data_IF_147939667534
#
_entry.id   IF_147939667534
#
_cell.length_a   1.000
_cell.length_b   1.000
_cell.length_c   1.000
_cell.angle_alpha   90.00
_cell.angle_beta   90.00
_cell.angle_gamma   90.00
#
_symmetry.space_group_name_H-M   'P 1'
#
loop_
_entity.id
_entity.type
_entity.pdbx_description
1 polymer ?
#
# COMPACT_ATOMS: atom_id res chain seq x y z
N UNK A 1 -11.88 -0.10 -7.01
CA UNK A 1 -10.53 0.02 -8.07
C UNK A 1 -10.18 -1.44 -7.94
N UNK A 2 -9.71 -2.45 -8.58
CA UNK A 2 -9.45 -3.83 -8.63
C UNK A 2 -8.87 -4.30 -8.51
N UNK A 3 -7.73 -3.47 -7.75
CA UNK A 3 -5.84 -3.74 -7.32
C UNK A 3 -6.07 -4.77 -6.19
N UNK A 4 -5.81 -6.16 -6.66
CA UNK A 4 -5.57 -6.96 -5.66
C UNK A 4 -4.19 -8.00 -6.18
N UNK A 5 -3.55 -8.01 -5.05
CA UNK A 5 -2.24 -8.10 -4.83
C UNK A 5 -1.58 -8.59 -3.99
N UNK A 6 -0.53 -9.92 -4.03
CA UNK A 6 0.03 -10.30 -2.66
C UNK A 6 0.82 -9.15 -2.16
N UNK A 7 0.59 -9.24 -1.01
CA UNK A 7 1.31 -8.46 0.13
C UNK A 7 3.02 -9.03 0.62
N UNK A 8 4.01 -8.69 0.38
CA UNK A 8 5.43 -9.47 1.09
C UNK A 8 6.69 -8.01 1.77
N UNK A 9 7.09 -9.24 2.53
CA UNK A 9 7.36 -8.04 3.15
C UNK A 9 8.78 -7.83 2.66
N UNK A 10 9.26 -6.36 2.71
CA UNK A 10 10.39 -5.40 2.41
C UNK A 10 11.21 -4.82 2.84
N UNK A 11 12.22 -4.46 2.64
CA UNK A 11 13.96 -4.21 3.57
C UNK A 11 14.18 -2.81 3.15
N UNK A 12 14.31 -1.65 3.54
CA UNK A 12 14.82 -0.38 3.37
C UNK A 12 16.40 -0.72 3.16
N UNK A 13 16.95 -0.52 1.92
CA UNK A 13 18.63 -0.64 1.39
C UNK A 13 19.31 -0.12 2.71
N UNK A 14 20.66 -0.07 2.65
CA UNK A 14 21.84 0.35 3.13
C UNK A 14 21.99 2.12 2.63
N UNK A 15 21.54 2.16 1.37
CA UNK A 15 21.57 3.52 0.73
C UNK A 15 20.16 4.26 1.06
N UNK A 16 19.52 3.81 1.36
CA UNK A 16 17.72 4.50 2.22
C UNK A 16 16.71 4.34 1.48
N UNK A 17 16.62 3.21 0.42
CA UNK A 17 15.69 2.80 -0.92
C UNK A 17 14.97 1.88 -0.42
N UNK A 18 13.58 2.29 -0.52
CA UNK A 18 12.80 1.07 -0.60
C UNK A 18 12.08 0.88 -1.99
N UNK A 19 12.72 -0.53 -2.29
CA UNK A 19 12.77 -1.64 -3.55
C UNK A 19 11.54 -2.00 -3.75
N UNK A 20 10.42 -1.64 -4.63
CA UNK A 20 9.22 -2.98 -4.23
C UNK A 20 9.83 -4.12 -4.90
N UNK A 21 9.30 -5.40 -4.44
CA UNK A 21 9.39 -6.21 -4.84
C UNK A 21 9.90 -6.96 -6.28
N UNK A 22 10.70 -7.73 -6.66
CA UNK A 22 11.09 -8.55 -7.68
C UNK A 22 10.24 -8.58 -9.12
N UNK A 23 9.21 -8.90 -8.38
CA UNK A 23 7.96 -9.61 -9.18
C UNK A 23 6.81 -8.20 -9.28
N UNK A 24 6.33 -7.52 -10.26
CA UNK A 24 5.86 -6.47 -10.54
C UNK A 24 4.60 -6.84 -10.20
N UNK A 25 4.51 -8.21 -10.13
CA UNK A 25 2.69 -8.23 -10.07
C UNK A 25 2.60 -8.02 -8.02
N UNK A 26 3.46 -8.10 -7.46
CA UNK A 26 3.69 -8.06 -6.18
C UNK A 26 3.57 -6.42 -5.49
N UNK A 27 3.21 -6.11 -4.19
CA UNK A 27 3.02 -4.97 -3.38
C UNK A 27 4.35 -5.81 -2.28
N UNK A 28 5.20 -4.42 -2.15
CA UNK A 28 5.97 -4.57 -1.01
C UNK A 28 5.59 -3.78 0.40
N UNK A 29 5.53 -4.36 1.66
CA UNK A 29 5.04 -3.81 3.05
C UNK A 29 6.68 -3.41 3.58
N UNK A 30 7.12 -1.90 3.77
CA UNK A 30 7.98 -2.00 4.60
C UNK A 30 7.73 -2.69 5.84
N UNK A 31 8.89 -4.06 6.43
CA UNK A 31 8.84 -4.35 7.42
C UNK A 31 8.91 -3.84 8.92
N UNK A 32 9.96 -2.89 9.03
CA UNK A 32 9.93 -1.75 10.24
C UNK A 32 9.17 -1.03 10.36
N UNK A 33 7.92 -0.84 8.95
CA UNK A 33 6.99 0.23 9.35
C UNK A 33 5.49 -0.19 10.04
N UNK A 34 4.65 0.39 10.39
CA UNK A 34 3.45 0.14 11.49
C UNK A 34 2.86 -1.00 10.93
N UNK A 35 2.67 -2.14 11.62
CA UNK A 35 1.24 -3.06 10.69
C UNK A 35 0.23 -2.59 11.17
N UNK A 36 -0.28 -2.99 10.06
CA UNK A 36 -1.94 -2.61 9.37
C UNK A 36 -3.22 -2.60 10.84
N UNK A 37 -3.36 -1.63 10.85
CA UNK A 37 -3.98 -1.18 11.99
C UNK A 37 -3.79 -0.83 13.94
N UNK A 38 -2.23 -0.25 13.53
CA UNK A 38 -1.50 -0.06 14.43
C UNK A 38 -2.35 1.70 14.91
N UNK A 39 -2.30 2.14 15.58
CA UNK A 39 -2.94 3.26 16.35
C UNK A 39 -1.81 4.62 16.21
N UNK A 40 -0.54 4.28 16.03
CA UNK A 40 0.58 4.72 15.67
C UNK A 40 1.18 4.27 14.42
N UNK A 41 2.53 5.52 14.04
CA UNK A 41 3.37 5.18 12.99
C UNK A 41 2.58 4.84 11.58
N UNK A 42 2.95 4.65 10.18
CA UNK A 42 2.43 4.57 9.10
C UNK A 42 3.00 3.10 8.85
N UNK A 43 2.04 2.37 8.65
CA UNK A 43 2.07 1.10 7.38
C UNK A 43 2.26 1.59 6.04
N UNK A 44 3.73 1.56 5.47
CA UNK A 44 3.72 1.93 4.22
C UNK A 44 4.30 0.59 3.13
N UNK A 45 3.40 0.84 2.27
CA UNK A 45 3.29 -0.40 0.87
C UNK A 45 3.89 0.55 -0.28
N UNK A 46 4.62 -0.26 -1.15
CA UNK A 46 4.82 0.34 -2.44
C UNK A 46 5.22 -1.22 -3.40
N UNK A 47 4.53 -0.64 -4.60
CA UNK A 47 4.63 -1.63 -5.76
C UNK A 47 5.00 -0.81 -7.10
N UNK A 48 5.03 -2.17 -8.17
CA UNK A 48 4.92 -1.08 -9.60
C UNK A 48 4.39 -0.69 -10.39
N UNK A 49 4.59 0.31 -11.00
CA UNK A 49 4.07 0.76 -12.18
C UNK A 49 4.62 0.42 -13.16
N UNK A 50 4.37 -0.10 -14.01
CA UNK A 50 4.77 -0.25 -15.23
C UNK A 50 3.91 0.28 -17.02
N UNK A 51 4.72 0.77 -17.35
CA UNK A 51 4.01 2.11 -18.31
C UNK A 51 3.52 0.80 -19.79
N UNK A 52 3.77 -0.50 -19.89
CA UNK A 52 3.45 -1.50 -20.88
C UNK A 52 2.02 -2.24 -20.36
N UNK A 53 2.01 -1.62 -18.83
CA UNK A 53 1.20 -2.63 -18.02
C UNK A 53 1.49 -3.85 -17.22
N UNK A 54 1.05 -4.38 -16.46
CA UNK A 54 1.34 -5.64 -15.45
C UNK A 54 2.22 -5.29 -14.49
N UNK A 55 2.12 -3.80 -14.02
CA UNK A 55 2.73 -3.15 -12.53
C UNK A 55 1.35 -3.60 -11.51
N UNK A 56 1.26 -4.34 -10.25
CA UNK A 56 0.24 -4.06 -9.04
C UNK A 56 -0.28 -2.66 -8.71
N UNK A 57 0.47 -2.03 -9.23
CA UNK A 57 -0.65 -0.28 -8.36
C UNK A 57 -0.14 0.27 -10.11
N UNK A 58 -0.51 0.13 -11.32
CA UNK A 58 -0.56 0.75 -12.33
C UNK A 58 -1.54 1.54 -12.27
N UNK A 59 -2.75 1.38 -11.71
CA UNK A 59 -4.02 1.92 -11.33
C UNK A 59 -3.95 3.01 -10.08
N UNK A 60 -2.87 2.74 -9.60
CA UNK A 60 -2.67 3.94 -7.87
C UNK A 60 -3.30 5.25 -7.83
N UNK A 61 -3.04 6.00 -9.32
CA UNK A 61 -3.54 7.42 -9.60
C UNK A 61 -5.05 7.07 -9.59
N UNK A 62 -5.36 6.25 -10.40
CA UNK A 62 -6.70 6.29 -10.50
C UNK A 62 -7.58 6.50 -8.88
N UNK A 63 -6.62 5.69 -7.92
CA UNK A 63 -7.86 6.36 -6.69
C UNK A 63 -8.59 7.62 -6.20
N UNK A 64 -9.83 7.46 -5.53
CA UNK A 64 -10.09 8.98 -5.34
C UNK A 64 -10.41 9.23 -3.87
N UNK A 65 -10.24 9.99 -3.32
CA UNK A 65 -10.90 10.36 -1.84
C UNK A 65 -12.03 9.63 -1.25
N UNK A 66 -11.78 8.94 -0.72
CA UNK A 66 -13.25 8.08 0.04
C UNK A 66 -13.32 6.87 -0.36
N UNK A 67 -12.64 6.28 -1.31
CA UNK A 67 -12.30 5.07 -1.97
C UNK A 67 -11.92 4.01 -0.49
N UNK A 68 -11.81 2.47 -0.31
CA UNK A 68 -11.90 2.14 0.29
C UNK A 68 -10.12 1.13 -0.14
N UNK A 69 -9.50 0.84 1.05
CA UNK A 69 -7.86 0.09 0.54
C UNK A 69 -8.66 -0.86 1.56
N UNK A 70 -7.99 -2.72 1.63
CA UNK A 70 -8.58 -3.77 2.23
C UNK A 70 -6.97 -4.26 2.87
N UNK A 71 -6.37 -4.36 3.40
CA UNK A 71 -5.02 -4.93 4.05
C UNK A 71 -5.03 -6.43 4.78
N UNK A 72 -4.79 -7.62 4.06
CA UNK A 72 -5.27 -8.48 4.39
C UNK A 72 -3.69 -9.33 5.33
N UNK A 73 -4.19 -9.58 6.38
CA UNK A 73 -2.96 -10.24 7.24
C UNK A 73 -3.45 -11.68 8.06
N UNK A 74 -2.55 -12.14 8.55
CA UNK A 74 -3.11 -13.45 9.21
C UNK A 74 -4.15 -13.22 10.74
N UNK A 75 -3.77 -11.74 11.23
CA UNK A 75 -5.13 -11.36 12.55
C UNK A 75 -6.09 -11.09 11.63
N UNK A 76 -6.11 -10.34 10.23
CA UNK A 76 -7.58 -9.83 9.69
C UNK A 76 -7.26 -9.31 8.64
N UNK A 77 -8.22 -8.59 8.19
CA UNK A 77 -8.99 -7.42 7.38
C UNK A 77 -8.44 -6.31 7.90
N UNK A 78 -8.05 -5.43 8.03
CA UNK A 78 -7.88 -3.96 8.24
C UNK A 78 -8.37 -3.24 7.12
N UNK A 79 -9.40 -2.55 7.05
CA UNK A 79 -9.66 -1.56 6.30
C UNK A 79 -9.39 0.00 6.82
N UNK A 80 -9.15 0.77 5.47
CA UNK A 80 -8.43 1.97 5.38
C UNK A 80 -9.50 3.31 4.31
N UNK A 81 -9.97 4.09 4.59
CA UNK A 81 -10.82 5.13 3.86
C UNK A 81 -8.87 6.37 3.26
N UNK A 82 -9.54 6.05 1.88
CA UNK A 82 -8.72 7.32 1.35
C UNK A 82 -8.75 8.57 1.50
N UNK A 83 -7.66 9.55 2.32
CA UNK A 83 -8.20 10.56 2.60
C UNK A 83 -7.76 11.90 1.54
N UNK A 84 -6.45 10.77 0.92
CA UNK A 84 -5.69 12.07 0.07
C UNK A 84 -4.94 11.20 -0.70
N UNK A 85 -4.76 11.94 -2.15
CA UNK A 85 -3.98 11.01 -3.12
C UNK A 85 -2.95 12.76 -3.81
N UNK A 86 -2.09 12.12 -3.93
CA UNK A 86 -0.54 13.09 -3.80
C UNK A 86 0.51 12.89 -5.10
N UNK A 87 0.32 13.66 -6.40
CA UNK A 87 0.91 13.29 -7.07
C UNK A 87 2.47 14.33 -6.85
N UNK A 88 3.56 13.39 -6.66
CA UNK A 88 4.90 14.43 -6.11
C UNK A 88 6.05 14.02 -7.27
N UNK A 89 6.77 15.16 -7.55
CA UNK A 89 7.66 14.95 -7.90
C UNK A 89 8.89 14.17 -7.25
N UNK A 90 9.84 13.63 -7.57
CA UNK A 90 11.15 12.65 -6.53
C UNK A 90 11.61 13.49 -5.36
N UNK A 91 11.76 15.04 -6.14
CA UNK A 91 12.84 15.47 -4.69
C UNK A 91 11.72 15.95 -3.66
N UNK A 92 10.42 16.13 -4.23
CA UNK A 92 9.33 16.58 -3.14
C UNK A 92 8.96 15.77 -2.14
N UNK A 93 9.00 14.21 -2.80
CA UNK A 93 9.05 13.08 -2.16
C UNK A 93 10.05 12.70 -1.21
N UNK A 94 11.12 13.51 -1.56
CA UNK A 94 12.38 12.97 -0.26
C UNK A 94 12.46 14.46 0.76
N UNK A 95 11.83 15.63 0.15
CA UNK A 95 11.48 16.47 1.28
C UNK A 95 10.74 15.92 2.35
N UNK A 96 9.36 16.16 1.93
CA UNK A 96 8.45 14.79 2.69
C UNK A 96 8.15 13.65 3.06
N UNK A 97 9.45 12.91 2.72
CA UNK A 97 10.36 12.04 3.74
C UNK A 97 9.79 11.83 5.32
N UNK A 98 9.71 12.43 5.69
CA UNK A 98 9.44 12.30 7.45
C UNK A 98 7.48 12.76 7.54
N UNK A 99 7.32 13.34 6.79
CA UNK A 99 5.50 13.18 7.18
C UNK A 99 4.97 11.83 6.12
N UNK A 100 5.72 11.63 5.51
CA UNK A 100 5.02 10.48 4.21
C UNK A 100 5.12 9.25 5.10
N UNK A 101 6.82 8.74 5.65
CA UNK A 101 7.30 7.64 5.73
C UNK A 101 7.53 7.71 7.55
N UNK A 102 7.87 8.56 7.81
CA UNK A 102 8.64 8.51 9.36
C UNK A 102 7.95 7.89 10.13
N UNK A 103 8.15 6.65 11.52
CA UNK A 103 7.32 6.02 12.25
C UNK A 103 6.77 6.46 13.98
N UNK A 104 7.82 7.65 14.29
CA UNK A 104 8.22 8.13 15.41
C UNK A 104 6.90 9.32 15.94
N UNK A 105 5.63 9.24 15.16
CA UNK A 105 4.66 10.04 15.56
C UNK A 105 3.62 9.86 14.55
N UNK A 106 2.14 10.64 14.41
CA UNK A 106 1.11 10.78 13.88
C UNK A 106 -0.01 9.29 14.17
N UNK A 107 -0.98 9.86 13.83
CA UNK A 107 -2.24 8.83 13.79
C UNK A 107 -1.95 7.58 12.82
N UNK A 108 -2.15 6.43 13.60
CA UNK A 108 -1.98 5.19 12.73
C UNK A 108 -2.43 5.30 11.12
N UNK A 109 -1.77 5.27 9.74
CA UNK A 109 -2.37 5.58 8.61
C UNK A 109 -1.87 4.39 7.53
N UNK A 110 -2.15 4.65 6.21
CA UNK A 110 -1.73 3.33 5.72
C UNK A 110 -0.88 4.46 4.19
N UNK A 111 -0.06 4.41 3.66
CA UNK A 111 0.50 5.26 2.90
C UNK A 111 0.73 3.86 1.25
N UNK A 112 0.31 4.25 0.74
CA UNK A 112 0.67 3.54 -0.70
C UNK A 112 1.53 4.36 -1.50
N UNK A 113 2.80 3.83 -1.90
CA UNK A 113 3.39 4.43 -3.48
C UNK A 113 3.97 3.43 -4.75
N UNK A 114 3.38 4.36 -5.49
CA UNK A 114 4.22 3.99 -6.78
C UNK A 114 4.57 4.99 -7.59
N UNK A 115 5.33 4.53 -8.87
CA UNK A 115 5.73 5.35 -9.90
C UNK A 115 4.44 5.69 -10.79
N UNK A 116 4.74 7.62 -11.14
CA UNK A 116 3.68 7.72 -12.39
C UNK A 116 4.93 8.65 -13.60
N UNK A 117 3.99 9.15 -13.98
CA UNK A 117 4.18 10.44 -14.66
C UNK A 117 5.52 9.77 -15.59
N UNK A 118 5.53 8.58 -16.34
CA UNK A 118 6.15 8.42 -17.74
C UNK A 118 6.87 9.24 -18.78
N UNK A 119 7.57 9.57 -19.24
CA UNK A 119 7.94 10.57 -20.27
C UNK A 119 8.33 9.96 -21.40
N UNK A 120 8.85 8.54 -21.49
CA UNK A 120 9.44 7.74 -22.38
C UNK A 120 10.88 7.21 -22.28
N UNK A 121 11.13 7.33 -21.07
CA UNK A 121 12.80 7.40 -20.33
C UNK A 121 12.62 7.25 -18.96
N UNK A 122 11.83 7.49 -17.91
CA UNK A 122 11.58 7.67 -16.72
C UNK A 122 10.66 7.95 -16.01
N UNK A 123 10.32 6.99 -15.22
CA UNK A 123 8.89 8.14 -14.33
C UNK A 123 9.65 9.20 -13.61
N UNK A 124 8.84 10.20 -13.73
CA UNK A 124 9.56 11.58 -13.32
C UNK A 124 8.87 11.85 -11.81
N UNK A 125 8.10 11.41 -11.52
CA UNK A 125 7.14 11.46 -10.12
C UNK A 125 6.13 10.35 -9.37
N UNK A 126 6.15 10.36 -8.22
CA UNK A 126 5.05 9.14 -7.33
C UNK A 126 4.07 9.65 -7.46
N UNK A 127 2.88 8.48 -7.33
CA UNK A 127 1.55 8.71 -6.55
C UNK A 127 1.45 8.28 -5.30
N UNK A 128 1.02 9.06 -4.56
CA UNK A 128 1.23 8.70 -2.80
C UNK A 128 -0.27 8.90 -2.46
N UNK A 129 -0.62 7.72 -1.51
CA UNK A 129 -2.04 7.76 -1.19
C UNK A 129 -1.93 7.33 -0.01
N UNK A 130 -2.84 8.45 1.31
CA UNK A 130 -2.72 8.38 2.50
C UNK A 130 -4.43 7.57 3.12
N UNK A 131 -4.65 7.03 3.44
CA UNK A 131 -5.39 6.24 4.07
C UNK A 131 -5.86 6.23 5.24
N UNK A 132 -6.67 6.55 6.18
CA UNK A 132 -7.18 5.94 7.23
C UNK A 132 -8.21 5.01 7.96
N UNK A 133 -7.41 4.25 9.21
CA UNK A 133 -7.71 3.32 9.43
C UNK A 133 -9.54 3.62 9.70
N UNK A 134 -10.57 2.36 9.35
CA UNK A 134 -11.99 2.33 9.41
C UNK A 134 -12.27 1.51 11.07
N UNK A 135 -12.08 1.54 11.85
CA UNK A 135 -11.89 0.94 13.29
C UNK A 135 -10.74 -0.52 13.37
N UNK A 136 -10.79 -1.23 13.61
CA UNK A 136 -9.54 -2.70 13.90
C UNK A 136 -9.92 -3.81 13.13
N UNK A 137 -8.77 -4.05 13.01
CA UNK A 137 -8.76 -5.53 12.13
C UNK A 137 -10.10 -6.71 12.56
N UNK A 138 -10.21 -7.08 11.64
CA UNK A 138 -11.94 -8.40 11.30
C UNK A 138 -10.91 -9.51 11.12
N UNK A 139 -11.40 -10.36 12.03
CA UNK A 139 -10.82 -11.70 11.53
C UNK A 139 -11.38 -12.62 10.15
N UNK A 140 -10.52 -12.68 9.61
CA UNK A 140 -10.48 -13.42 8.34
C UNK A 140 -11.57 -14.67 8.79
N UNK A 141 -12.88 -15.33 8.29
CA UNK A 141 -13.32 -16.59 8.00
C UNK A 141 -11.78 -17.63 7.24
N UNK A 142 -11.29 -18.95 8.13
CA UNK A 142 -10.28 -19.45 7.80
C UNK A 142 -10.90 -20.23 6.45
N UNK A 143 -10.74 -20.08 5.29
CA UNK A 143 -11.34 -20.45 4.27
C UNK A 143 -11.09 -22.16 4.54
N UNK A 144 -11.84 -22.71 4.97
CA UNK A 144 -11.98 -24.09 5.13
C UNK A 144 -12.64 -24.35 3.84
N UNK A 145 -12.03 -25.54 3.40
CA UNK A 145 -12.49 -26.43 2.32
C UNK A 145 -13.53 -27.43 3.41
N UNK A 146 -14.71 -26.67 3.63
CA UNK A 146 -16.05 -27.67 4.15
C UNK A 146 -17.55 -27.33 3.70
N UNK A 147 -17.11 -27.58 2.45
CA UNK A 147 -17.95 -27.63 1.30
C UNK A 147 -19.27 -29.16 1.76
N UNK A 148 -19.90 -28.64 3.08
CA UNK A 148 -21.42 -30.27 3.32
C UNK A 148 -22.46 -30.00 4.44
N UNK A 149 -23.29 -28.80 4.37
CA UNK A 149 -24.36 -29.39 4.77
C UNK A 149 -25.78 -28.77 4.21
N UNK A 150 -25.96 -30.44 3.27
CA UNK A 150 -27.33 -30.39 3.20
C UNK A 150 -28.31 -30.12 4.23
N UNK A 151 -29.40 -29.50 4.22
CA UNK A 151 -30.60 -29.80 4.82
C UNK A 151 -31.86 -29.22 4.23
N UNK A 152 -32.52 -29.87 4.07
CA UNK A 152 -33.98 -30.12 3.61
C UNK A 152 -34.89 -29.92 2.49
#
# INVERSE_FOLDING_TARGET
MGIDAPVVPIQVSPDAVLDPPRNAEDVGWWDASAEPGREDGRTVITGHTVHTGGGALDRLREVSRGDRVDVVTDEGRMRYKVQQVRVLGKEEVAEDAEDLFGQDDGSGRLVLVSCTDWDGTVYESNVVVVATPLGQPVAQPRDGTARAARAR
#
